data_IF_467492865927
#
_entry.id   IF_467492865927
#
_cell.length_a   1.000
_cell.length_b   1.000
_cell.length_c   1.000
_cell.angle_alpha   90.00
_cell.angle_beta   90.00
_cell.angle_gamma   90.00
#
_symmetry.space_group_name_H-M   'P 1'
#
loop_
_entity.id
_entity.type
_entity.pdbx_description
1 polymer ?
#
# COMPACT_ATOMS: atom_id res chain seq x y z
N UNK A 1 -11.11 -17.71 -31.73
CA UNK A 1 -11.54 -16.31 -30.42
C UNK A 1 -12.33 -15.45 -31.22
N UNK A 2 -13.60 -14.99 -30.45
CA UNK A 2 -14.13 -13.81 -31.32
C UNK A 2 -13.21 -12.03 -31.14
N UNK A 3 -13.06 -11.60 -32.33
CA UNK A 3 -11.72 -10.24 -32.27
C UNK A 3 -12.73 -9.18 -31.35
N UNK A 4 -13.54 -9.30 -30.98
CA UNK A 4 -14.15 -8.28 -30.08
C UNK A 4 -14.14 -9.19 -28.66
N UNK A 5 -13.66 -9.96 -27.76
CA UNK A 5 -12.99 -10.19 -27.15
C UNK A 5 -11.94 -10.94 -26.42
N UNK A 6 -11.40 -10.88 -25.57
CA UNK A 6 -9.89 -11.15 -25.27
C UNK A 6 -10.07 -11.37 -23.52
N UNK A 7 -9.41 -12.54 -23.11
CA UNK A 7 -9.39 -13.12 -21.63
C UNK A 7 -8.19 -13.21 -21.63
N UNK A 8 -7.59 -13.11 -20.52
CA UNK A 8 -6.02 -12.98 -19.80
C UNK A 8 -6.24 -13.56 -18.49
N UNK A 9 -5.01 -14.41 -18.25
CA UNK A 9 -4.64 -15.06 -16.36
C UNK A 9 -3.38 -15.08 -16.53
N UNK A 10 -2.53 -14.57 -15.38
CA UNK A 10 -1.58 -14.91 -15.00
C UNK A 10 -1.41 -15.31 -13.74
N UNK A 11 0.01 -15.42 -13.38
CA UNK A 11 0.29 -16.02 -11.63
C UNK A 11 1.71 -15.27 -11.45
N UNK A 12 1.51 -14.76 -10.06
CA UNK A 12 2.27 -13.93 -9.46
C UNK A 12 3.39 -14.69 -8.24
N UNK A 13 4.29 -14.42 -8.65
CA UNK A 13 5.41 -14.65 -7.43
C UNK A 13 6.19 -13.68 -7.16
N UNK A 14 6.32 -13.31 -5.03
CA UNK A 14 6.22 -12.28 -5.08
C UNK A 14 7.14 -12.66 -3.86
N UNK A 15 8.94 -12.09 -4.11
CA UNK A 15 9.50 -11.84 -2.45
C UNK A 15 9.04 -10.52 -2.08
N UNK A 16 9.45 -10.62 -0.80
CA UNK A 16 9.51 -9.84 0.11
C UNK A 16 10.78 -9.38 1.07
N UNK A 17 11.11 -9.07 1.36
CA UNK A 17 11.56 -8.23 2.45
C UNK A 17 11.53 -7.37 3.73
N UNK A 18 11.13 -7.77 4.85
CA UNK A 18 10.74 -6.33 5.68
C UNK A 18 12.31 -5.85 7.04
N UNK A 19 12.64 -5.34 7.35
CA UNK A 19 12.84 -4.59 8.54
C UNK A 19 12.56 -3.73 9.26
N UNK A 20 12.57 -3.88 10.52
CA UNK A 20 11.71 -2.99 11.59
C UNK A 20 12.67 -2.65 12.83
N UNK A 21 13.29 -0.91 12.41
CA UNK A 21 13.61 -0.82 13.96
C UNK A 21 13.05 0.27 14.75
N UNK A 22 12.67 -0.37 16.35
CA UNK A 22 12.45 0.35 16.68
C UNK A 22 13.47 0.95 18.42
N UNK A 23 12.94 1.78 18.61
CA UNK A 23 14.08 2.72 20.30
C UNK A 23 12.89 3.34 20.68
N UNK A 24 11.79 2.57 21.33
CA UNK A 24 10.94 3.47 22.29
C UNK A 24 11.71 3.89 23.18
N UNK A 25 11.60 5.33 24.31
CA UNK A 25 12.06 5.67 25.02
C UNK A 25 11.28 7.24 25.64
N UNK A 26 10.69 6.29 26.72
CA UNK A 26 9.74 7.35 27.67
C UNK A 26 9.22 7.09 28.93
N UNK A 27 8.81 7.90 29.59
CA UNK A 27 7.93 7.25 30.71
C UNK A 27 7.00 6.71 30.70
N UNK A 28 6.91 5.23 31.62
CA UNK A 28 5.76 4.45 31.49
C UNK A 28 4.62 4.88 32.73
N UNK A 29 3.65 5.31 32.45
CA UNK A 29 2.27 5.94 34.01
C UNK A 29 3.32 6.92 34.71
N UNK A 30 4.06 7.79 34.29
CA UNK A 30 4.57 8.72 35.34
C UNK A 30 5.55 7.78 36.15
N UNK A 31 5.77 6.66 36.38
CA UNK A 31 6.47 5.83 37.33
C UNK A 31 7.90 5.60 36.95
N UNK A 32 8.26 5.16 35.85
CA UNK A 32 9.84 4.86 35.42
C UNK A 32 10.04 5.24 33.78
N UNK A 33 11.33 5.27 33.44
CA UNK A 33 11.95 5.46 32.19
C UNK A 33 12.27 3.81 31.28
N UNK A 34 11.06 4.21 30.44
CA UNK A 34 11.37 2.77 30.03
C UNK A 34 12.21 3.29 28.76
N UNK A 35 13.27 2.25 28.08
CA UNK A 35 14.77 2.38 26.71
C UNK A 35 14.45 1.21 26.46
N UNK A 36 14.12 0.59 25.24
CA UNK A 36 14.35 -0.34 24.70
C UNK A 36 14.73 -0.06 23.35
N UNK A 37 15.44 -1.35 22.60
CA UNK A 37 15.86 -1.48 21.40
C UNK A 37 14.60 -2.70 20.20
N UNK A 38 14.55 -2.56 19.43
CA UNK A 38 13.66 -3.59 18.85
C UNK A 38 14.48 -3.72 17.33
N UNK A 39 14.95 -4.85 16.98
CA UNK A 39 15.56 -4.86 15.59
C UNK A 39 15.19 -6.07 15.30
N UNK A 40 13.95 -6.06 14.03
CA UNK A 40 13.89 -7.22 13.42
C UNK A 40 13.88 -7.16 11.62
N UNK A 41 14.05 -8.44 11.01
CA UNK A 41 14.26 -8.76 9.89
C UNK A 41 13.38 -9.84 9.81
N UNK A 42 12.70 -9.85 8.35
CA UNK A 42 12.46 -11.08 7.64
C UNK A 42 11.87 -11.14 6.44
N UNK A 43 11.47 -12.12 5.64
CA UNK A 43 11.54 -12.54 4.47
C UNK A 43 10.26 -13.38 4.11
N UNK A 44 9.80 -13.71 2.85
CA UNK A 44 8.28 -14.03 2.47
C UNK A 44 8.77 -14.55 0.90
N UNK A 45 7.88 -15.74 0.31
CA UNK A 45 7.82 -15.64 -0.97
C UNK A 45 6.48 -16.08 -0.84
N UNK A 46 5.54 -15.80 -1.09
CA UNK A 46 4.37 -15.45 -1.49
C UNK A 46 3.68 -15.67 -2.72
N UNK A 47 2.59 -16.54 -2.94
CA UNK A 47 1.81 -16.50 -4.60
C UNK A 47 0.39 -15.87 -4.85
N UNK A 48 0.24 -15.38 -5.86
CA UNK A 48 -1.04 -14.58 -6.27
C UNK A 48 -1.19 -15.04 -7.88
N UNK A 49 -2.59 -14.51 -7.91
CA UNK A 49 -2.64 -14.74 -9.59
C UNK A 49 -3.82 -13.43 -9.98
N UNK A 50 -4.01 -13.51 -11.17
CA UNK A 50 -4.52 -12.28 -11.55
C UNK A 50 -5.61 -13.12 -13.14
N UNK A 51 -6.91 -12.53 -13.11
CA UNK A 51 -7.53 -12.50 -14.31
C UNK A 51 -7.77 -11.17 -14.72
N UNK A 52 -7.93 -11.05 -16.63
CA UNK A 52 -8.40 -9.67 -17.19
C UNK A 52 -9.41 -10.36 -18.31
N UNK A 53 -10.31 -9.39 -18.63
CA UNK A 53 -11.40 -9.35 -19.89
C UNK A 53 -11.42 -8.12 -20.44
N UNK A 54 -11.19 -8.03 -21.67
CA UNK A 54 -11.31 -7.26 -22.48
C UNK A 54 -12.99 -7.15 -23.48
N UNK A 55 -13.69 -6.23 -23.40
CA UNK A 55 -14.55 -6.21 -24.69
C UNK A 55 -14.40 -5.19 -25.48
N UNK A 56 -14.28 -5.45 -26.82
CA UNK A 56 -14.86 -4.15 -27.81
C UNK A 56 -15.68 -4.70 -28.48
N UNK A 57 -16.92 -3.49 -27.94
CA UNK A 57 -17.99 -3.68 -28.71
C UNK A 57 -18.25 -3.22 -30.41
N UNK A 58 -17.66 -2.29 -30.30
CA UNK A 58 -16.89 -1.13 -31.52
C UNK A 58 -15.12 -0.90 -31.41
N UNK A 59 -14.84 -0.12 -32.60
CA UNK A 59 -13.93 -0.12 -33.36
C UNK A 59 -13.64 1.05 -32.28
N UNK A 60 -14.13 1.73 -31.69
CA UNK A 60 -13.83 3.18 -31.02
C UNK A 60 -14.09 2.64 -29.64
N UNK A 61 -14.42 1.49 -29.20
CA UNK A 61 -15.17 1.70 -28.02
C UNK A 61 -14.56 0.20 -27.13
N UNK A 62 -14.25 0.78 -26.07
CA UNK A 62 -13.52 -1.16 -25.49
C UNK A 62 -13.24 -0.83 -23.97
N UNK A 63 -13.92 -1.84 -23.52
CA UNK A 63 -13.57 -1.86 -21.68
C UNK A 63 -13.14 -2.51 -21.41
N UNK A 64 -12.78 -2.63 -20.47
CA UNK A 64 -11.43 -4.10 -19.36
C UNK A 64 -12.30 -4.28 -18.02
N UNK A 65 -11.84 -5.28 -17.78
CA UNK A 65 -11.47 -5.65 -16.50
C UNK A 65 -10.44 -6.10 -16.04
N UNK A 66 -10.20 -6.49 -14.34
CA UNK A 66 -9.07 -7.03 -13.96
C UNK A 66 -9.10 -7.37 -13.00
N UNK A 67 -8.93 -8.49 -12.63
CA UNK A 67 -9.27 -8.73 -11.00
C UNK A 67 -7.56 -9.24 -10.53
N UNK A 68 -7.04 -8.25 -9.22
CA UNK A 68 -6.26 -9.25 -8.55
C UNK A 68 -6.09 -9.55 -7.40
N UNK A 69 -5.68 -11.05 -7.21
CA UNK A 69 -6.45 -11.52 -6.16
C UNK A 69 -5.28 -11.00 -4.90
N UNK A 70 -5.94 -11.04 -3.54
CA UNK A 70 -4.92 -10.90 -2.33
C UNK A 70 -4.19 -12.09 -2.12
N UNK A 71 -2.92 -11.32 -1.76
CA UNK A 71 -1.38 -12.40 -1.28
C UNK A 71 -1.39 -11.93 0.09
N UNK A 72 -1.23 -12.84 0.92
CA UNK A 72 -0.94 -12.81 2.68
C UNK A 72 0.74 -13.24 2.21
N UNK A 73 1.48 -11.66 3.00
CA UNK A 73 3.18 -12.36 2.92
C UNK A 73 2.89 -12.39 4.55
N UNK A 74 3.55 -13.50 4.62
CA UNK A 74 4.07 -14.16 5.97
C UNK A 74 5.49 -13.75 6.38
N UNK A 75 5.62 -12.72 6.42
CA UNK A 75 7.35 -12.72 6.81
C UNK A 75 7.80 -12.97 7.81
N UNK A 76 8.83 -14.40 8.17
CA UNK A 76 9.58 -14.84 8.77
C UNK A 76 11.07 -14.16 8.88
N UNK A 77 11.41 -14.38 10.42
CA UNK A 77 12.56 -13.99 10.37
C UNK A 77 12.95 -14.28 11.99
N UNK A 78 14.00 -13.32 12.50
CA UNK A 78 14.99 -13.31 13.51
C UNK A 78 14.16 -11.74 14.18
N UNK A 79 14.36 -11.87 15.44
CA UNK A 79 14.12 -10.35 16.26
C UNK A 79 14.94 -10.34 17.35
N UNK A 80 15.37 -9.18 17.37
CA UNK A 80 16.53 -9.30 18.70
C UNK A 80 15.88 -8.15 19.59
N UNK A 81 15.66 -7.94 21.07
CA UNK A 81 14.43 -6.85 21.51
C UNK A 81 15.44 -6.66 22.59
N UNK A 82 16.07 -5.74 23.24
CA UNK A 82 16.73 -5.21 24.67
C UNK A 82 15.86 -4.17 25.19
N UNK A 83 15.57 -4.17 26.40
CA UNK A 83 14.69 -3.55 26.94
C UNK A 83 15.41 -3.13 28.64
N UNK A 84 15.04 -1.67 28.98
CA UNK A 84 15.60 -1.54 30.34
C UNK A 84 14.58 -0.40 31.43
N UNK A 85 14.27 -0.56 32.37
CA UNK A 85 14.03 0.33 32.78
C UNK A 85 14.86 1.44 34.17
N UNK A 86 14.54 2.62 34.24
CA UNK A 86 15.17 3.42 35.06
C UNK A 86 13.78 3.97 36.09
N UNK A 87 13.97 3.86 37.40
CA UNK A 87 15.08 2.78 38.16
C UNK A 87 14.58 1.17 38.00
N UNK A 88 15.65 0.33 37.81
CA UNK A 88 15.70 -1.01 38.11
C UNK A 88 15.19 -1.60 39.35
N UNK A 89 13.88 -2.06 38.97
CA UNK A 89 13.04 -2.38 40.11
C UNK A 89 12.43 -3.72 40.28
N UNK A 90 12.63 -4.68 40.88
CA UNK A 90 12.30 -6.05 41.04
C UNK A 90 11.07 -6.13 40.20
N UNK A 91 9.97 -5.64 41.06
CA UNK A 91 8.46 -5.05 40.37
C UNK A 91 8.38 -5.14 38.58
N UNK A 92 9.23 -4.37 38.24
CA UNK A 92 9.82 -4.03 36.89
C UNK A 92 9.89 -5.17 35.96
N UNK A 93 10.40 -6.29 36.60
CA UNK A 93 11.20 -7.48 36.08
C UNK A 93 10.71 -7.83 34.64
N UNK A 94 9.12 -7.85 34.26
CA UNK A 94 8.46 -7.77 32.97
C UNK A 94 9.51 -6.77 32.00
N UNK A 95 9.96 -5.90 32.03
CA UNK A 95 10.32 -4.84 31.45
C UNK A 95 11.64 -4.73 31.12
N UNK A 96 12.28 -5.55 31.89
CA UNK A 96 14.08 -5.61 31.84
C UNK A 96 14.52 -7.00 31.02
N UNK A 97 15.09 -7.14 30.32
CA UNK A 97 15.65 -7.94 29.55
C UNK A 97 16.20 -7.83 27.99
N UNK A 98 16.31 -9.14 27.48
CA UNK A 98 16.34 -9.51 26.44
C UNK A 98 15.46 -10.63 25.61
N UNK A 99 15.46 -10.46 24.40
CA UNK A 99 14.84 -11.54 23.38
C UNK A 99 16.04 -11.72 22.26
N UNK A 100 16.30 -12.78 22.00
CA UNK A 100 17.01 -13.27 20.44
C UNK A 100 16.11 -14.26 20.13
N UNK A 101 15.30 -14.50 19.24
CA UNK A 101 14.49 -15.36 18.73
C UNK A 101 13.58 -15.25 17.30
N UNK A 102 13.07 -16.10 16.97
CA UNK A 102 12.18 -15.89 15.38
C UNK A 102 11.03 -15.05 16.11
N UNK A 103 10.58 -14.74 15.06
CA UNK A 103 9.45 -13.64 14.79
C UNK A 103 8.81 -14.08 13.52
N UNK A 104 7.11 -14.03 13.38
CA UNK A 104 6.58 -13.96 12.00
C UNK A 104 5.48 -12.62 12.09
N UNK A 105 5.04 -12.24 11.02
CA UNK A 105 4.38 -10.90 10.92
C UNK A 105 3.45 -11.05 9.50
N UNK A 106 2.01 -11.20 9.52
CA UNK A 106 1.38 -11.51 8.62
C UNK A 106 0.57 -10.00 8.06
N UNK A 107 1.16 -9.99 6.59
CA UNK A 107 1.06 -8.77 5.29
C UNK A 107 0.32 -8.72 5.08
N UNK A 108 -1.62 -8.69 4.73
CA UNK A 108 -1.99 -8.79 3.62
C UNK A 108 -2.14 -7.54 2.83
N UNK A 109 -1.72 -8.18 1.26
CA UNK A 109 -1.64 -7.66 0.31
C UNK A 109 -2.81 -7.28 -0.71
N UNK A 110 -4.01 -6.03 -0.96
CA UNK A 110 -5.26 -6.38 -0.66
C UNK A 110 -5.80 -7.04 -2.04
N UNK A 111 -6.70 -7.65 -2.33
CA UNK A 111 -7.21 -7.81 -3.69
C UNK A 111 -7.51 -6.68 -4.32
N UNK A 112 -7.80 -6.46 -5.44
CA UNK A 112 -7.82 -5.02 -6.36
C UNK A 112 -8.51 -5.41 -7.70
N UNK A 113 -9.89 -5.33 -7.91
CA UNK A 113 -10.75 -5.35 -9.04
C UNK A 113 -10.31 -3.71 -9.95
N UNK A 114 -9.72 -3.84 -11.43
CA UNK A 114 -9.92 -2.39 -11.89
C UNK A 114 -10.84 -2.43 -12.78
N UNK A 115 -11.87 -1.94 -13.48
CA UNK A 115 -12.64 -1.23 -14.60
C UNK A 115 -12.25 -0.41 -14.93
N UNK A 116 -12.05 -0.68 -16.51
CA UNK A 116 -11.77 0.50 -17.37
C UNK A 116 -12.45 0.92 -18.93
N UNK A 117 -12.64 1.80 -19.15
CA UNK A 117 -13.20 2.22 -20.26
C UNK A 117 -12.35 3.53 -21.21
N UNK A 118 -12.21 2.74 -22.36
CA UNK A 118 -11.91 3.92 -23.52
C UNK A 118 -13.10 4.33 -24.98
N UNK A 119 -12.70 5.38 -25.22
CA UNK A 119 -13.74 5.84 -26.10
C UNK A 119 -13.52 6.52 -27.09
N UNK A 120 -13.17 6.34 -28.39
CA UNK A 120 -12.41 6.97 -29.29
C UNK A 120 -13.37 8.05 -30.21
N UNK A 121 -13.11 9.42 -30.52
CA UNK A 121 -13.98 10.35 -30.91
C UNK A 121 -13.11 10.95 -31.91
N UNK A 122 -12.92 10.82 -33.33
CA UNK A 122 -11.55 11.31 -34.25
C UNK A 122 -10.38 10.75 -33.72
N UNK A 123 -9.70 12.08 -33.39
CA UNK A 123 -8.31 12.02 -33.02
C UNK A 123 -8.30 11.70 -31.38
N UNK A 124 -9.60 12.12 -30.50
CA UNK A 124 -9.35 11.98 -29.61
C UNK A 124 -9.73 10.85 -28.88
N UNK A 125 -9.42 10.46 -27.60
CA UNK A 125 -9.81 8.92 -26.66
C UNK A 125 -9.89 9.75 -25.56
N UNK A 126 -11.13 9.40 -24.43
CA UNK A 126 -11.52 9.58 -23.60
C UNK A 126 -11.56 8.48 -22.72
N UNK A 127 -10.46 8.33 -21.66
CA UNK A 127 -10.31 6.91 -20.66
C UNK A 127 -11.12 7.77 -19.42
N UNK A 128 -11.36 6.33 -18.65
CA UNK A 128 -12.10 6.43 -17.57
C UNK A 128 -11.61 5.14 -17.31
N UNK A 129 -11.28 5.02 -15.86
CA UNK A 129 -11.10 3.76 -14.76
C UNK A 129 -11.68 4.18 -13.68
N UNK A 130 -11.84 3.21 -13.01
CA UNK A 130 -12.39 2.87 -11.47
C UNK A 130 -11.12 1.71 -10.69
N UNK A 131 -10.93 1.83 -9.98
CA UNK A 131 -10.08 0.60 -9.16
C UNK A 131 -10.67 0.67 -7.88
N UNK A 132 -11.04 -0.34 -7.35
CA UNK A 132 -11.76 -0.85 -6.24
C UNK A 132 -9.97 -1.46 -5.41
N UNK A 133 -9.87 -1.45 -4.32
CA UNK A 133 -8.65 -2.01 -3.64
C UNK A 133 -9.41 -2.59 -2.02
N UNK A 134 -9.62 -3.95 -1.66
CA UNK A 134 -10.11 -4.51 -0.66
C UNK A 134 -9.23 -4.15 0.52
N UNK A 135 -8.79 -3.29 0.97
CA UNK A 135 -8.11 -3.01 2.24
C UNK A 135 -8.04 -3.55 3.45
N UNK A 136 -9.75 -3.61 3.67
CA UNK A 136 -10.65 -4.02 4.69
C UNK A 136 -9.68 -5.20 5.19
N UNK A 137 -9.07 -6.03 4.96
CA UNK A 137 -8.36 -6.95 5.31
C UNK A 137 -7.36 -6.64 5.51
N UNK A 138 -6.70 -5.45 5.87
CA UNK A 138 -5.67 -5.23 7.01
C UNK A 138 -6.57 -4.57 8.27
N UNK A 139 -6.41 -5.37 8.92
CA UNK A 139 -7.66 -5.34 10.83
C UNK A 139 -6.04 -4.70 11.20
N UNK A 140 -5.01 -5.68 11.52
CA UNK A 140 -3.92 -5.45 12.69
C UNK A 140 -2.39 -5.93 12.43
N UNK A 141 -1.11 -5.13 12.44
CA UNK A 141 -0.36 -5.67 12.24
C UNK A 141 0.24 -6.77 13.51
N UNK A 142 0.03 -7.48 13.49
CA UNK A 142 0.83 -8.77 14.63
C UNK A 142 2.20 -9.03 14.48
N UNK A 143 2.84 -8.97 15.37
CA UNK A 143 4.26 -10.04 15.69
C UNK A 143 4.31 -10.52 16.67
N UNK A 144 4.33 -12.42 15.62
CA UNK A 144 4.40 -13.37 16.70
C UNK A 144 5.33 -14.02 17.02
N UNK A 145 6.00 -13.84 18.43
CA UNK A 145 7.12 -14.04 18.89
C UNK A 145 7.21 -15.65 19.55
N UNK A 146 8.53 -16.14 19.33
CA UNK A 146 8.16 -17.80 19.42
C UNK A 146 8.02 -18.00 20.92
N UNK A 147 8.58 -16.96 21.98
CA UNK A 147 8.62 -17.24 22.95
C UNK A 147 8.41 -15.47 23.63
N UNK A 148 8.33 -15.41 25.03
CA UNK A 148 7.67 -14.20 25.56
C UNK A 148 9.03 -13.45 25.77
N UNK A 149 8.51 -12.65 25.00
CA UNK A 149 9.47 -10.68 24.90
C UNK A 149 9.24 -9.87 26.30
N UNK A 150 10.71 -9.36 26.24
CA UNK A 150 10.60 -8.30 27.51
C UNK A 150 9.83 -7.42 26.99
N UNK A 151 8.96 -6.28 28.18
CA UNK A 151 8.21 -5.27 27.94
C UNK A 151 6.79 -5.64 26.64
N UNK A 152 6.16 -7.15 27.25
CA UNK A 152 5.43 -7.55 26.15
C UNK A 152 4.09 -6.77 25.80
N UNK A 153 3.39 -5.97 27.01
CA UNK A 153 3.04 -4.61 26.96
C UNK A 153 2.91 -3.90 25.75
N UNK A 154 4.36 -3.51 25.60
CA UNK A 154 4.91 -2.76 24.44
C UNK A 154 5.31 -3.13 22.88
N UNK A 155 5.56 -4.42 22.83
CA UNK A 155 6.01 -5.03 21.87
C UNK A 155 4.95 -6.44 21.23
N UNK A 156 4.26 -6.93 22.35
CA UNK A 156 3.81 -8.00 21.58
C UNK A 156 2.11 -7.76 21.71
N UNK A 157 1.67 -6.61 21.07
CA UNK A 157 0.59 -6.23 20.84
C UNK A 157 0.22 -6.14 19.30
N UNK A 158 -1.24 -6.21 18.89
CA UNK A 158 -2.20 -5.63 17.84
C UNK A 158 -1.74 -4.60 17.37
N UNK A 159 -0.95 -4.15 16.94
CA UNK A 159 -1.25 -2.52 16.60
C UNK A 159 -2.64 -2.14 15.31
N UNK A 160 -3.38 -2.36 16.05
CA UNK A 160 -4.92 -1.97 15.37
C UNK A 160 -5.09 -1.19 13.93
N UNK A 161 -5.07 -1.01 12.77
CA UNK A 161 -5.28 -0.96 11.47
C UNK A 161 -6.56 -0.72 11.10
N UNK A 162 -7.51 -1.29 11.23
CA UNK A 162 -8.97 -1.42 10.55
C UNK A 162 -9.63 -0.60 9.55
N UNK A 163 -8.48 -0.69 8.37
CA UNK A 163 -8.67 0.10 7.33
C UNK A 163 -9.84 -0.46 6.42
N UNK A 164 -10.39 0.25 5.48
CA UNK A 164 -11.48 0.08 4.83
C UNK A 164 -11.01 -0.13 3.59
N UNK A 165 -12.25 -0.43 2.54
CA UNK A 165 -11.83 -0.57 1.04
C UNK A 165 -11.73 0.64 0.61
N UNK A 166 -11.12 1.07 -0.66
CA UNK A 166 -10.91 2.32 -1.09
C UNK A 166 -11.25 2.29 -2.58
N UNK A 167 -11.66 3.56 -3.27
CA UNK A 167 -11.42 3.64 -4.70
C UNK A 167 -10.47 4.52 -5.40
N UNK A 168 -10.45 3.98 -6.16
CA UNK A 168 -9.67 5.38 -7.00
C UNK A 168 -10.28 5.41 -8.78
N UNK A 169 -10.64 6.93 -8.57
CA UNK A 169 -11.50 7.50 -10.32
C UNK A 169 -10.22 7.83 -11.11
N UNK A 170 -10.11 7.28 -12.08
CA UNK A 170 -8.98 8.17 -12.98
C UNK A 170 -10.33 8.64 -13.97
N UNK A 171 -9.89 9.95 -15.06
CA UNK A 171 -10.11 10.03 -15.77
C UNK A 171 -9.11 10.58 -16.66
N UNK A 172 -8.89 10.39 -18.07
CA UNK A 172 -7.74 10.87 -18.99
C UNK A 172 -8.20 10.90 -20.68
N UNK A 173 -7.38 12.01 -21.23
CA UNK A 173 -7.90 12.33 -22.64
C UNK A 173 -6.17 12.11 -23.52
N UNK A 174 -6.34 11.54 -24.45
CA UNK A 174 -5.32 11.55 -25.42
C UNK A 174 -5.68 12.19 -26.68
N UNK A 175 -5.03 13.32 -27.21
CA UNK A 175 -5.47 14.09 -28.45
C UNK A 175 -4.16 13.37 -29.29
N UNK A 176 -4.32 13.12 -30.33
CA UNK A 176 -3.39 12.76 -31.88
C UNK A 176 -3.73 14.19 -32.60
N UNK A 177 -2.76 15.14 -32.04
CA UNK A 177 -3.12 16.33 -32.84
C UNK A 177 -2.75 15.92 -34.24
N UNK A 178 -1.57 14.99 -34.67
CA UNK A 178 -1.71 14.76 -35.93
C UNK A 178 -0.62 13.61 -35.92
N UNK A 179 -0.03 13.13 -36.98
CA UNK A 179 0.83 11.76 -36.98
C UNK A 179 2.42 11.43 -36.31
N UNK A 180 2.68 13.34 -35.80
CA UNK A 180 3.60 12.92 -34.87
C UNK A 180 3.51 13.36 -33.49
N UNK A 181 2.35 13.91 -32.97
CA UNK A 181 2.37 15.03 -31.98
C UNK A 181 1.11 14.18 -31.59
N UNK A 182 1.45 14.11 -30.13
CA UNK A 182 0.44 13.27 -28.99
C UNK A 182 0.16 13.95 -27.73
N UNK A 183 -0.86 14.78 -27.08
CA UNK A 183 -0.90 15.50 -25.86
C UNK A 183 -1.56 14.28 -25.01
N UNK A 184 -1.32 14.12 -23.73
CA UNK A 184 -2.32 13.57 -22.97
C UNK A 184 -2.48 14.48 -21.78
N UNK A 185 -3.56 14.57 -20.93
CA UNK A 185 -4.03 15.11 -19.36
C UNK A 185 -4.61 13.80 -18.96
N UNK A 186 -4.53 13.88 -17.71
CA UNK A 186 -5.27 12.92 -16.52
C UNK A 186 -5.22 13.46 -15.32
N UNK A 187 -6.58 13.27 -14.59
CA UNK A 187 -6.91 13.21 -13.56
C UNK A 187 -7.47 12.13 -12.58
N UNK A 188 -6.58 12.11 -11.56
CA UNK A 188 -7.12 10.59 -10.51
C UNK A 188 -7.82 11.31 -9.56
N UNK A 189 -8.59 10.82 -8.72
CA UNK A 189 -9.37 11.02 -7.18
C UNK A 189 -8.80 9.86 -6.41
N UNK A 190 -7.84 9.82 -5.24
CA UNK A 190 -7.36 8.61 -5.12
C UNK A 190 -8.20 8.55 -3.37
N UNK A 191 -9.13 7.92 -3.01
CA UNK A 191 -9.62 7.52 -1.32
C UNK A 191 -8.76 6.80 -1.02
N UNK A 192 -8.45 7.23 0.83
CA UNK A 192 -7.42 6.79 1.55
C UNK A 192 -8.17 5.75 2.74
N UNK A 193 -7.75 4.50 2.33
CA UNK A 193 -8.57 3.40 3.01
C UNK A 193 -7.91 3.32 4.61
N UNK A 194 -7.07 4.47 5.22
CA UNK A 194 -6.68 4.19 6.63
C UNK A 194 -8.05 4.91 7.36
N UNK A 195 -8.25 4.38 8.26
CA UNK A 195 -9.16 4.76 9.25
C UNK A 195 -8.09 6.03 10.18
N UNK A 196 -9.08 6.94 10.73
CA UNK A 196 -8.48 8.19 11.23
C UNK A 196 -8.01 8.03 12.94
N UNK A 197 -9.38 6.78 13.12
CA UNK A 197 -8.62 6.58 14.85
C UNK A 197 -7.61 5.46 15.06
N UNK A 198 -6.82 5.02 14.21
CA UNK A 198 -6.05 4.17 14.08
C UNK A 198 -4.71 4.30 12.91
N UNK A 199 -4.26 5.73 12.88
CA UNK A 199 -3.14 6.27 12.17
C UNK A 199 -2.05 6.01 12.68
N UNK A 200 -1.08 4.96 11.88
CA UNK A 200 0.30 5.21 12.68
C UNK A 200 0.95 6.13 11.59
N UNK A 201 2.32 6.49 12.14
CA UNK A 201 3.70 6.66 11.40
C UNK A 201 4.13 6.53 10.37
N UNK A 202 3.83 5.15 10.61
CA UNK A 202 4.70 3.78 9.26
C UNK A 202 3.78 4.13 8.26
N UNK A 203 2.49 4.12 8.11
CA UNK A 203 1.73 4.30 6.84
C UNK A 203 0.94 5.03 7.14
N UNK A 204 1.31 6.55 7.15
CA UNK A 204 0.56 7.53 6.67
C UNK A 204 -0.09 7.61 5.55
N UNK A 205 -1.31 7.71 5.52
CA UNK A 205 -2.58 7.68 4.12
C UNK A 205 -3.17 8.81 4.51
N UNK A 206 -3.53 9.01 3.01
CA UNK A 206 -4.86 10.41 3.35
C UNK A 206 -5.09 10.62 1.23
N UNK A 207 -6.73 10.87 1.39
CA UNK A 207 -6.93 11.23 0.41
C UNK A 207 -6.01 12.15 -0.91
N UNK A 208 -5.72 11.56 -2.43
CA UNK A 208 -5.12 12.99 -3.11
C UNK A 208 -5.84 13.06 -4.16
N UNK A 209 -5.76 14.30 -4.67
CA UNK A 209 -5.60 14.44 -6.12
C UNK A 209 -4.11 14.24 -6.77
N UNK A 210 -4.49 13.79 -8.07
CA UNK A 210 -3.42 13.42 -8.93
C UNK A 210 -3.58 13.90 -10.14
N UNK A 211 -2.71 15.03 -10.47
CA UNK A 211 -2.85 15.55 -12.47
C UNK A 211 -1.73 15.23 -12.70
N UNK A 212 -1.91 15.00 -14.23
CA UNK A 212 -0.84 14.69 -15.22
C UNK A 212 -1.33 15.50 -16.59
N UNK A 213 -0.10 15.43 -17.42
CA UNK A 213 0.22 15.71 -18.51
C UNK A 213 1.26 14.73 -18.99
N UNK A 214 1.26 14.88 -20.50
CA UNK A 214 2.00 13.93 -21.59
C UNK A 214 1.98 14.65 -22.46
N UNK A 215 3.49 14.55 -23.38
CA UNK A 215 3.46 14.96 -24.74
C UNK A 215 4.40 13.61 -25.06
N UNK A 216 4.04 13.23 -26.40
CA UNK A 216 4.77 12.35 -27.30
C UNK A 216 5.15 12.92 -28.64
N UNK A 217 6.07 13.00 -28.74
CA UNK A 217 6.31 13.47 -30.49
C UNK A 217 7.49 12.45 -31.15
N UNK A 218 6.86 11.91 -32.26
CA UNK A 218 7.63 10.81 -33.29
C UNK A 218 8.35 11.65 -33.99
N UNK A 219 9.90 11.93 -33.73
CA UNK A 219 10.37 12.60 -34.64
C UNK A 219 11.24 11.92 -35.95
N UNK A 220 11.13 10.55 -35.64
CA UNK A 220 11.23 9.64 -37.50
C UNK A 220 10.56 8.48 -36.87
N UNK A 221 9.90 7.82 -38.21
CA UNK A 221 10.03 6.63 -38.13
C UNK A 221 10.44 5.50 -36.98
N UNK A 222 11.40 5.73 -36.73
CA UNK A 222 12.24 4.85 -36.25
C UNK A 222 12.98 5.25 -34.61
N UNK A 223 12.05 6.95 -34.39
CA UNK A 223 12.56 7.67 -33.54
C UNK A 223 11.52 8.35 -32.47
N UNK A 224 10.97 8.11 -31.49
CA UNK A 224 10.14 8.96 -30.93
C UNK A 224 10.25 9.34 -29.48
N UNK A 225 9.73 10.54 -28.77
CA UNK A 225 10.19 11.05 -27.45
C UNK A 225 8.81 11.03 -26.64
N UNK A 226 9.18 10.89 -25.57
CA UNK A 226 7.79 10.99 -24.70
C UNK A 226 8.24 11.45 -23.44
N UNK A 227 7.75 12.77 -22.49
CA UNK A 227 7.94 13.39 -21.48
C UNK A 227 6.45 13.24 -21.07
N UNK A 228 6.35 13.08 -19.62
CA UNK A 228 5.19 13.01 -18.98
C UNK A 228 5.91 13.91 -17.27
N UNK A 229 4.67 15.02 -17.05
CA UNK A 229 4.84 15.22 -15.84
C UNK A 229 3.53 14.63 -15.09
N UNK A 230 3.79 14.28 -13.41
CA UNK A 230 2.40 13.90 -12.33
C UNK A 230 2.83 14.86 -11.48
N UNK A 231 1.45 15.55 -10.53
CA UNK A 231 1.77 16.49 -9.66
C UNK A 231 0.48 16.10 -8.81
N UNK A 232 0.90 15.00 -7.66
CA UNK A 232 -0.05 14.92 -6.57
C UNK A 232 -0.08 15.91 -5.07
N UNK A 233 -1.62 16.08 -5.05
CA UNK A 233 -1.62 16.88 -4.16
C UNK A 233 -2.48 16.18 -2.70
N UNK A 234 -1.90 15.60 -1.83
CA UNK A 234 -2.38 14.97 -0.45
C UNK A 234 -3.35 16.31 0.01
N UNK A 235 -4.52 15.46 0.61
CA UNK A 235 -4.91 16.19 1.51
C UNK A 235 -4.04 16.65 2.84
N UNK A 236 -4.20 17.62 4.24
CA UNK A 236 -3.82 17.87 5.49
C UNK A 236 -4.92 16.71 6.17
N UNK A 237 -4.39 16.04 6.76
CA UNK A 237 -4.90 15.53 8.20
C UNK A 237 -4.73 16.20 9.64
N UNK A 238 -5.81 16.04 10.27
CA UNK A 238 -5.60 16.85 12.04
C UNK A 238 -6.31 15.62 12.34
N UNK A 239 -4.96 15.34 13.62
CA UNK A 239 -5.04 14.14 14.47
C UNK A 239 -5.41 14.70 15.68
N UNK A 240 -6.48 14.23 16.41
CA UNK A 240 -6.80 15.02 17.50
C UNK A 240 -5.92 13.91 18.65
N UNK A 241 -6.04 14.70 19.95
CA UNK A 241 -5.25 14.07 21.00
C UNK A 241 -6.09 12.59 21.06
N UNK A 242 -7.85 12.67 21.13
CA UNK A 242 -8.31 11.48 21.41
C UNK A 242 -8.31 10.35 20.39
N UNK A 243 -7.48 10.83 18.95
CA UNK A 243 -7.26 9.79 18.14
C UNK A 243 -6.17 8.45 18.14
N UNK A 244 -6.29 7.18 18.65
CA UNK A 244 -5.76 6.52 18.75
C UNK A 244 -4.17 6.30 17.23
N UNK A 245 -3.42 6.87 17.91
CA UNK A 245 -2.39 6.68 17.36
C UNK A 245 -1.46 5.85 17.01
N UNK A 246 -1.36 4.72 16.91
CA UNK A 246 -0.65 3.43 17.17
C UNK A 246 0.54 3.83 16.13
N UNK A 247 1.75 3.55 16.49
CA UNK A 247 3.26 3.13 16.37
C UNK A 247 3.79 1.75 15.89
N UNK A 248 4.60 1.39 15.20
CA UNK A 248 5.32 -0.03 15.40
C UNK A 248 6.14 0.08 16.52
#
# INVERSE_FOLDING_TARGET
MNDKISIGAGARAIYSYGKVDTNPYGMVSNSFLLEANRHIDGNDLSFGWNVAATYRPFSNLSFAATYRSKVNLDLKGDANIVSKTTPNLSALAGFNGFYNGSVDVKIPLPAALNLAMAYKVKDVTFLAALERSFWSELVSFNFNYATRVPSEEVFDHPVEKKWKDSNTYRFGIVWDVNDKLRLMSGFAYDESPSNVNYIGFELPDTRAYIYSLGINYKFRDDLEFAIGYLYQQRKDRHINKEDNVASL
#
